data_IF_406445474710
#
_entry.id   IF_406445474710
#
_cell.length_a   1.000
_cell.length_b   1.000
_cell.length_c   1.000
_cell.angle_alpha   90.00
_cell.angle_beta   90.00
_cell.angle_gamma   90.00
#
_symmetry.space_group_name_H-M   'P 1'
#
loop_
_entity.id
_entity.type
_entity.pdbx_description
1 polymer ?
#
# COMPACT_ATOMS: atom_id res chain seq x y z
N UNK A 1 -11.12 56.66 -46.57
CA UNK A 1 -9.78 55.98 -46.78
C UNK A 1 -9.70 54.89 -45.24
N UNK A 2 -10.36 54.27 -45.05
CA UNK A 2 -10.90 53.53 -43.75
C UNK A 2 -11.08 52.00 -43.99
N UNK A 3 -11.51 51.66 -45.13
CA UNK A 3 -12.03 50.59 -44.90
C UNK A 3 -11.16 49.15 -46.17
N UNK A 4 -9.82 49.64 -46.37
CA UNK A 4 -8.74 48.71 -46.44
C UNK A 4 -7.99 48.65 -45.75
N UNK A 5 -7.58 49.07 -44.46
CA UNK A 5 -7.49 49.05 -43.10
C UNK A 5 -7.75 47.69 -42.38
N UNK A 6 -9.25 47.81 -42.46
CA UNK A 6 -9.68 46.88 -41.48
C UNK A 6 -9.97 45.26 -41.93
N UNK A 7 -9.85 45.42 -43.18
CA UNK A 7 -9.94 44.25 -43.88
C UNK A 7 -8.64 43.59 -44.08
N UNK A 8 -7.19 44.20 -44.11
CA UNK A 8 -5.63 43.64 -43.60
C UNK A 8 -5.67 43.30 -42.42
N UNK A 9 -6.07 43.84 -41.47
CA UNK A 9 -6.21 43.75 -40.32
C UNK A 9 -7.18 42.61 -39.62
N UNK A 10 -8.38 42.17 -40.31
CA UNK A 10 -8.94 41.02 -40.06
C UNK A 10 -8.12 39.45 -40.53
N UNK A 11 -7.48 39.61 -41.83
CA UNK A 11 -6.98 39.17 -42.27
C UNK A 11 -5.27 38.38 -41.81
N UNK A 12 -4.81 39.47 -40.87
CA UNK A 12 -3.43 39.34 -40.21
C UNK A 12 -3.81 38.22 -38.78
N UNK A 13 -4.95 38.68 -38.20
CA UNK A 13 -5.29 38.28 -37.23
C UNK A 13 -6.19 36.56 -37.07
N UNK A 14 -6.42 36.67 -38.12
CA UNK A 14 -6.95 35.47 -38.66
C UNK A 14 -6.20 34.17 -38.70
N UNK A 15 -5.05 34.78 -39.81
CA UNK A 15 -3.76 33.77 -39.83
C UNK A 15 -2.94 33.60 -38.51
N UNK A 16 -2.57 34.57 -37.61
CA UNK A 16 -2.51 34.47 -36.59
C UNK A 16 -2.93 33.48 -35.79
N UNK A 17 -4.24 33.30 -35.80
CA UNK A 17 -5.27 32.16 -35.10
C UNK A 17 -4.86 30.73 -35.58
N UNK A 18 -4.61 30.64 -36.98
CA UNK A 18 -4.86 29.20 -37.45
C UNK A 18 -2.97 28.85 -37.11
N UNK A 19 -2.29 29.44 -37.00
CA UNK A 19 -0.96 29.27 -36.46
C UNK A 19 -0.91 29.10 -35.36
N UNK A 20 -1.68 29.16 -33.94
CA UNK A 20 -1.82 28.55 -32.49
C UNK A 20 -2.43 27.93 -31.85
N UNK A 21 -3.44 27.35 -33.53
CA UNK A 21 -4.61 26.26 -33.17
C UNK A 21 -3.38 24.78 -33.81
N UNK A 22 -1.91 24.57 -34.38
CA UNK A 22 -1.80 23.22 -34.66
C UNK A 22 -0.95 22.76 -34.03
N UNK A 23 -0.52 22.88 -32.95
CA UNK A 23 0.42 22.31 -31.88
C UNK A 23 -0.55 20.61 -31.49
N UNK A 24 -2.00 20.14 -31.89
CA UNK A 24 -2.49 19.16 -31.88
C UNK A 24 -2.16 18.04 -32.98
N UNK A 25 -1.23 17.65 -33.75
CA UNK A 25 -1.06 17.00 -34.79
C UNK A 25 0.15 15.88 -34.31
N UNK A 26 -0.91 14.99 -33.86
CA UNK A 26 -0.46 13.62 -34.38
C UNK A 26 0.85 12.86 -34.06
N UNK A 27 1.22 12.43 -33.52
CA UNK A 27 2.09 11.29 -32.65
C UNK A 27 1.03 10.14 -32.63
N UNK A 28 -0.05 10.01 -32.53
CA UNK A 28 -1.05 8.46 -32.87
C UNK A 28 -0.48 7.98 -34.36
N UNK A 29 -0.01 9.12 -35.55
CA UNK A 29 -0.10 8.45 -37.06
C UNK A 29 1.06 7.49 -37.00
N UNK A 30 2.33 8.09 -36.51
CA UNK A 30 3.41 7.32 -36.71
C UNK A 30 3.33 5.61 -36.18
N UNK A 31 2.49 5.52 -35.31
CA UNK A 31 2.43 4.21 -34.54
C UNK A 31 2.31 2.99 -35.25
N UNK A 32 2.60 1.89 -35.86
CA UNK A 32 2.25 0.96 -36.51
C UNK A 32 1.35 0.40 -35.90
N UNK A 33 0.29 0.62 -37.03
CA UNK A 33 -0.98 -0.17 -36.40
C UNK A 33 -1.02 -1.91 -36.42
N UNK A 34 -0.62 -1.79 -34.71
CA UNK A 34 -0.34 -3.64 -34.63
C UNK A 34 0.42 -3.65 -33.39
N UNK A 35 1.19 -3.08 -33.14
CA UNK A 35 2.11 -3.13 -31.43
C UNK A 35 0.82 -3.34 -30.66
N UNK A 36 -0.39 -4.21 -30.72
CA UNK A 36 -0.42 -4.29 -29.27
C UNK A 36 0.22 -5.22 -27.89
N UNK A 37 0.94 -4.74 -27.22
CA UNK A 37 1.49 -5.98 -26.33
C UNK A 37 0.82 -7.11 -26.00
N UNK A 38 1.31 -8.22 -26.88
CA UNK A 38 0.84 -9.70 -26.50
C UNK A 38 0.54 -10.08 -25.20
N UNK A 39 -0.52 -10.23 -24.70
CA UNK A 39 -1.06 -10.41 -23.43
C UNK A 39 -0.43 -11.71 -23.27
N UNK A 40 0.83 -12.11 -22.07
CA UNK A 40 1.51 -12.83 -21.36
C UNK A 40 0.68 -13.88 -21.15
N UNK A 41 0.48 -15.11 -20.82
CA UNK A 41 -0.39 -16.07 -20.49
C UNK A 41 -0.37 -16.24 -18.85
N UNK A 42 -0.97 -16.05 -18.15
CA UNK A 42 -0.87 -16.70 -16.82
C UNK A 42 0.37 -17.81 -16.87
N UNK A 43 0.81 -17.54 -15.48
CA UNK A 43 2.02 -18.58 -15.24
C UNK A 43 1.41 -19.61 -14.29
N UNK A 44 1.51 -20.84 -14.23
CA UNK A 44 0.65 -21.76 -13.40
C UNK A 44 1.15 -21.38 -11.84
N UNK A 45 0.25 -21.15 -11.18
CA UNK A 45 -0.03 -20.99 -9.31
C UNK A 45 0.09 -22.65 -8.84
N UNK A 46 0.78 -22.72 -8.12
CA UNK A 46 1.22 -24.01 -7.45
C UNK A 46 0.12 -24.22 -6.29
N UNK A 47 -0.79 -25.59 -5.96
CA UNK A 47 -1.41 -25.79 -4.81
C UNK A 47 -1.30 -25.34 -3.39
N UNK A 48 -2.17 -24.23 -3.22
CA UNK A 48 -2.33 -23.81 -1.69
C UNK A 48 -2.08 -24.60 -1.10
N UNK A 49 -1.10 -25.21 0.23
CA UNK A 49 -1.24 -26.05 1.51
C UNK A 49 -2.53 -25.80 2.23
N UNK A 50 -3.41 -26.89 2.61
CA UNK A 50 -4.32 -26.29 3.33
C UNK A 50 -4.41 -26.42 4.90
N UNK A 51 -2.70 -26.75 5.00
CA UNK A 51 -2.81 -27.73 6.22
C UNK A 51 -2.94 -26.72 7.54
N UNK A 52 -3.91 -27.26 8.30
CA UNK A 52 -4.46 -26.81 9.47
C UNK A 52 -3.23 -26.46 10.41
N UNK A 53 -2.56 -25.18 10.93
CA UNK A 53 -2.09 -25.14 12.11
C UNK A 53 -2.22 -25.90 13.07
N UNK A 54 -1.43 -26.34 14.11
CA UNK A 54 -1.06 -26.78 14.91
C UNK A 54 -2.13 -25.94 15.79
N UNK A 55 -2.75 -26.70 17.04
CA UNK A 55 -3.93 -25.56 18.12
C UNK A 55 -2.61 -25.18 18.91
N UNK A 56 -2.76 -23.40 19.07
CA UNK A 56 -1.47 -23.37 20.43
C UNK A 56 -1.68 -24.26 21.17
N UNK A 57 -0.79 -25.07 21.77
CA UNK A 57 -0.29 -25.66 22.85
C UNK A 57 -0.15 -24.84 24.01
N UNK A 58 -0.82 -24.31 24.67
CA UNK A 58 -0.65 -22.86 26.11
C UNK A 58 -2.31 -22.92 26.80
N UNK A 59 -2.51 -23.40 27.62
CA UNK A 59 -3.39 -22.48 28.34
C UNK A 59 -2.68 -21.70 28.95
N UNK A 60 -2.76 -20.61 29.14
CA UNK A 60 -1.90 -19.19 30.15
C UNK A 60 -2.48 -19.42 31.58
N UNK A 61 -2.92 -20.43 32.32
CA UNK A 61 -3.40 -20.27 33.47
C UNK A 61 -3.11 -21.72 34.72
N UNK A 62 -1.70 -22.16 34.17
CA UNK A 62 -1.73 -23.14 34.87
C UNK A 62 0.10 -23.11 35.04
N UNK A 63 0.76 -21.51 35.82
CA UNK A 63 2.12 -21.89 36.18
C UNK A 63 1.69 -21.33 37.93
N UNK A 64 1.90 -22.38 38.64
CA UNK A 64 2.35 -21.83 40.19
C UNK A 64 3.30 -21.70 40.14
N UNK A 65 4.08 -20.36 39.86
CA UNK A 65 6.04 -20.24 40.26
C UNK A 65 6.45 -21.43 40.78
N UNK A 66 6.98 -22.19 40.22
CA UNK A 66 7.98 -23.38 40.51
C UNK A 66 8.99 -22.32 41.12
N UNK A 67 8.83 -22.78 42.40
CA UNK A 67 9.70 -22.41 43.29
C UNK A 67 10.15 -23.47 44.55
N UNK A 68 11.05 -24.00 43.92
CA UNK A 68 12.07 -25.07 45.01
C UNK A 68 11.72 -26.46 45.56
N UNK A 69 12.45 -27.37 45.21
CA UNK A 69 12.37 -28.80 45.65
C UNK A 69 12.03 -28.84 47.27
N UNK A 70 11.23 -29.81 47.81
CA UNK A 70 11.38 -30.70 49.18
C UNK A 70 11.07 -30.16 50.38
N UNK A 71 9.82 -30.36 50.69
CA UNK A 71 9.34 -30.51 52.69
C UNK A 71 8.17 -31.27 52.19
N UNK A 72 8.17 -32.42 53.07
CA UNK A 72 6.69 -33.44 53.23
C UNK A 72 6.01 -33.12 54.69
N UNK A 73 5.50 -31.71 54.59
CA UNK A 73 4.24 -31.61 56.18
C UNK A 73 3.02 -30.97 54.98
N UNK A 74 1.77 -31.44 55.55
CA UNK A 74 0.42 -30.64 54.38
C UNK A 74 -0.12 -29.70 55.99
N UNK A 75 -0.97 -28.96 55.13
CA UNK A 75 -1.87 -28.56 55.92
C UNK A 75 -3.23 -28.41 54.92
N UNK A 76 -4.51 -29.14 54.95
CA UNK A 76 -5.17 -28.98 54.40
C UNK A 76 -7.04 -28.34 54.29
N UNK A 77 -6.76 -27.20 54.16
CA UNK A 77 -7.69 -26.30 53.99
C UNK A 77 -7.55 -24.90 53.18
N UNK A 78 -8.42 -24.52 52.79
CA UNK A 78 -9.53 -24.23 52.36
C UNK A 78 -9.84 -24.30 50.67
N UNK A 79 -11.69 -24.96 50.64
CA UNK A 79 -12.20 -24.93 49.60
C UNK A 79 -13.10 -23.82 49.71
N UNK A 80 -12.89 -23.07 48.95
CA UNK A 80 -14.19 -21.87 48.86
C UNK A 80 -14.67 -21.00 47.58
N UNK A 81 -15.27 -22.23 46.47
CA UNK A 81 -16.90 -21.59 46.56
C UNK A 81 -17.08 -20.37 45.20
N UNK A 82 -16.98 -20.65 44.16
CA UNK A 82 -17.56 -19.94 43.03
C UNK A 82 -18.90 -19.04 43.25
N UNK A 83 -19.15 -18.06 42.89
CA UNK A 83 -20.32 -17.85 41.69
C UNK A 83 -20.12 -16.29 41.49
N UNK A 84 -20.82 -15.97 39.72
CA UNK A 84 -21.31 -14.84 39.00
C UNK A 84 -20.34 -13.73 38.84
N UNK A 85 -20.24 -14.10 37.45
CA UNK A 85 -19.90 -12.54 36.93
C UNK A 85 -21.25 -12.01 36.13
N UNK A 86 -20.96 -10.41 36.18
CA UNK A 86 -21.52 -9.71 35.19
C UNK A 86 -20.82 -9.42 34.39
N UNK A 87 -21.04 -8.86 32.98
CA UNK A 87 -21.37 -8.12 31.69
C UNK A 87 -19.80 -7.26 32.18
N UNK A 88 -19.21 -6.71 30.95
CA UNK A 88 -19.69 -6.19 29.86
C UNK A 88 -18.41 -6.23 28.74
N UNK A 89 -18.76 -6.10 27.38
CA UNK A 89 -17.98 -6.20 26.26
C UNK A 89 -16.83 -5.23 26.33
N UNK A 90 -15.81 -5.37 25.77
CA UNK A 90 -14.53 -4.73 25.15
C UNK A 90 -14.01 -4.89 24.44
N UNK A 91 -14.32 -4.25 22.78
CA UNK A 91 -13.51 -4.64 21.62
C UNK A 91 -12.55 -3.78 21.97
N UNK A 92 -11.22 -4.86 22.12
CA UNK A 92 -9.53 -4.09 22.22
C UNK A 92 -8.95 -5.12 21.27
N UNK A 93 -8.86 -4.58 20.26
CA UNK A 93 -7.91 -5.22 19.11
C UNK A 93 -6.62 -5.64 19.55
N UNK A 94 -6.18 -7.11 20.42
CA UNK A 94 -5.07 -7.16 20.94
C UNK A 94 -4.20 -7.57 19.91
N UNK A 95 -3.04 -6.72 19.25
CA UNK A 95 -1.82 -7.15 18.78
C UNK A 95 -0.56 -7.40 19.47
N UNK A 96 -0.99 -9.02 19.31
CA UNK A 96 0.32 -9.89 19.57
C UNK A 96 1.64 -9.09 18.92
N UNK A 97 2.63 -8.54 19.10
CA UNK A 97 3.68 -8.31 19.28
C UNK A 97 4.95 -9.08 19.36
N UNK A 98 4.77 -10.37 18.19
CA UNK A 98 5.84 -11.11 17.91
C UNK A 98 7.28 -10.42 17.86
N UNK A 99 8.20 -11.15 18.51
CA UNK A 99 9.74 -10.67 18.20
C UNK A 99 9.77 -10.48 16.49
N UNK A 100 10.51 -9.71 16.08
CA UNK A 100 10.47 -9.68 14.45
C UNK A 100 11.68 -10.91 14.31
N UNK A 101 11.19 -11.93 13.81
CA UNK A 101 12.06 -12.82 12.98
C UNK A 101 12.72 -11.99 11.54
N UNK A 102 13.55 -11.77 11.74
CA UNK A 102 14.69 -11.26 10.59
C UNK A 102 14.72 -12.46 9.71
N UNK A 103 13.92 -12.78 8.97
CA UNK A 103 14.35 -14.10 8.44
C UNK A 103 14.36 -14.02 6.75
N UNK A 104 14.29 -12.80 6.07
CA UNK A 104 14.07 -12.19 4.97
C UNK A 104 15.07 -11.75 4.43
N UNK A 105 15.40 -12.26 3.32
CA UNK A 105 16.68 -10.73 1.76
C UNK A 105 16.09 -9.66 2.56
N UNK A 106 17.77 -8.51 2.65
CA UNK A 106 17.58 -7.35 2.37
C UNK A 106 16.50 -6.57 1.68
N UNK A 107 15.14 -5.77 2.29
CA UNK A 107 14.69 -5.07 0.91
C UNK A 107 15.26 -4.32 0.40
N UNK A 108 15.51 -4.50 -1.07
CA UNK A 108 16.23 -3.67 -1.96
C UNK A 108 15.88 -2.17 -2.15
N UNK A 109 16.16 -1.23 -2.81
CA UNK A 109 15.33 -0.10 -3.62
C UNK A 109 14.56 -0.56 -5.02
N UNK A 110 15.51 -1.67 -5.46
CA UNK A 110 15.17 -1.85 -6.91
C UNK A 110 13.93 -2.80 -6.70
N UNK A 111 13.89 -3.41 -5.39
CA UNK A 111 12.79 -4.36 -5.61
C UNK A 111 11.55 -3.68 -5.26
N UNK A 112 11.57 -2.51 -4.40
CA UNK A 112 10.67 -1.34 -4.35
C UNK A 112 10.18 -0.67 -5.38
N UNK A 113 10.96 -0.25 -6.24
CA UNK A 113 10.17 0.93 -7.41
C UNK A 113 9.51 0.24 -8.31
N UNK A 114 8.66 1.09 -8.53
CA UNK A 114 7.80 0.56 -9.44
C UNK A 114 6.67 1.58 -9.21
N UNK A 115 4.91 1.02 -10.23
CA UNK A 115 3.74 1.63 -9.24
C UNK A 115 3.05 0.47 -8.38
N UNK A 116 2.14 1.32 -7.55
CA UNK A 116 1.69 -0.02 -6.22
C UNK A 116 0.33 0.36 -6.19
N UNK A 117 -0.72 -0.41 -5.90
CA UNK A 117 -1.97 -0.12 -5.67
C UNK A 117 -1.59 0.06 -3.98
N UNK A 118 -2.16 0.97 -3.40
CA UNK A 118 -1.90 1.40 -1.87
C UNK A 118 -3.62 0.95 -1.52
N UNK A 119 -3.45 0.17 -0.30
CA UNK A 119 -4.83 0.05 0.71
C UNK A 119 -4.97 1.53 0.90
N UNK A 120 -6.36 1.81 0.29
CA UNK A 120 -6.65 3.73 1.09
C UNK A 120 -7.96 3.26 0.76
N UNK A 121 -8.42 5.03 0.94
CA UNK A 121 -10.21 4.72 0.71
C UNK A 121 -10.42 4.81 -0.73
N UNK A 122 -9.33 5.13 -1.80
CA UNK A 122 -9.97 4.88 -3.17
C UNK A 122 -9.00 3.58 -3.45
N UNK A 123 -9.65 2.23 -4.41
CA UNK A 123 -9.12 1.08 -4.53
C UNK A 123 -8.58 1.30 -5.84
N UNK A 124 -8.39 2.76 -6.54
CA UNK A 124 -7.66 2.64 -7.62
C UNK A 124 -5.96 3.90 -6.79
N UNK A 125 -6.18 4.32 -5.91
CA UNK A 125 -4.47 4.93 -5.17
C UNK A 125 -3.72 4.55 -5.81
N UNK A 126 -2.88 4.78 -6.57
CA UNK A 126 -1.46 4.29 -7.03
C UNK A 126 -0.18 5.34 -6.15
N UNK A 127 0.86 4.29 -5.78
CA UNK A 127 2.21 4.90 -5.20
C UNK A 127 2.90 4.56 -6.40
N UNK A 128 3.68 5.64 -6.71
CA UNK A 128 4.67 5.58 -7.53
C UNK A 128 6.20 5.89 -7.36
N UNK A 129 7.22 4.52 -7.22
CA UNK A 129 8.33 5.13 -6.54
C UNK A 129 9.59 4.91 -7.49
N UNK A 130 10.14 5.94 -7.82
CA UNK A 130 11.15 6.35 -8.91
C UNK A 130 12.61 6.82 -8.29
N UNK A 131 13.53 6.22 -9.08
CA UNK A 131 15.05 6.47 -8.64
C UNK A 131 15.13 7.84 -9.00
N UNK A 132 14.82 8.77 -9.18
CA UNK A 132 15.03 10.19 -9.49
C UNK A 132 15.16 10.66 -7.97
N UNK A 133 16.44 11.52 -7.88
CA UNK A 133 16.79 11.72 -6.47
C UNK A 133 15.80 12.91 -6.16
N UNK A 134 15.39 13.29 -4.82
CA UNK A 134 14.53 14.16 -4.47
C UNK A 134 14.71 14.83 -2.93
N UNK A 135 14.56 15.70 -2.16
CA UNK A 135 14.79 16.38 -1.22
C UNK A 135 13.46 14.95 -0.36
N UNK A 136 14.39 14.14 0.83
CA UNK A 136 14.39 13.14 1.53
C UNK A 136 13.94 11.47 1.31
N UNK A 137 15.03 12.02 0.17
CA UNK A 137 15.32 10.35 -0.69
C UNK A 137 15.17 10.19 -2.56
N UNK A 138 14.57 9.57 -2.47
CA UNK A 138 13.65 9.58 -3.91
C UNK A 138 12.37 10.10 -4.20
N UNK A 139 11.88 9.98 -5.06
CA UNK A 139 10.55 10.50 -5.72
C UNK A 139 9.83 9.52 -5.50
N UNK A 140 8.43 9.84 -5.00
CA UNK A 140 7.40 9.28 -5.00
C UNK A 140 6.46 10.64 -5.17
N UNK A 141 5.42 9.69 -5.84
CA UNK A 141 4.42 10.54 -6.55
C UNK A 141 3.00 9.54 -6.56
N UNK A 142 2.02 10.04 -5.72
CA UNK A 142 0.74 9.19 -5.64
C UNK A 142 -0.46 9.63 -6.66
N UNK A 143 -0.92 8.91 -7.24
CA UNK A 143 -2.19 8.78 -8.34
C UNK A 143 -3.86 8.44 -7.98
N UNK A 144 -4.35 9.55 -7.69
CA UNK A 144 -5.93 9.24 -7.08
C UNK A 144 -6.55 8.61 -5.87
N UNK A 145 -5.07 9.26 -4.79
CA UNK A 145 -5.19 9.31 -3.39
C UNK A 145 -5.82 10.39 -2.75
N UNK A 146 -7.08 9.82 -2.23
CA UNK A 146 -7.80 10.90 -1.41
C UNK A 146 -7.95 11.41 0.12
N UNK A 147 -7.01 10.29 0.29
CA UNK A 147 -6.47 10.62 1.78
C UNK A 147 -5.40 11.49 1.95
N UNK A 148 -5.45 12.09 3.02
CA UNK A 148 -4.21 13.54 3.05
C UNK A 148 -2.89 13.07 3.06
N UNK A 149 -3.09 11.97 3.98
CA UNK A 149 -1.77 10.99 4.47
C UNK A 149 -0.75 10.24 3.26
N UNK A 150 -1.71 9.82 2.91
CA UNK A 150 -1.15 9.10 1.40
C UNK A 150 -0.49 9.52 0.27
N UNK A 151 -1.79 11.07 0.04
CA UNK A 151 -1.58 12.20 -0.99
C UNK A 151 -0.52 13.09 -1.41
N UNK A 152 0.09 13.13 0.59
CA UNK A 152 0.98 14.12 0.85
C UNK A 152 2.62 13.35 0.67
N UNK A 153 2.44 12.87 0.33
CA UNK A 153 3.80 11.61 0.17
C UNK A 153 4.74 12.21 -1.13
N UNK A 154 5.28 12.20 -1.27
CA UNK A 154 6.70 12.88 -2.00
C UNK A 154 8.00 12.47 -2.37
N UNK A 155 8.20 11.47 -1.31
CA UNK A 155 9.14 11.12 -1.17
C UNK A 155 9.32 9.78 -0.67
N UNK A 156 10.52 9.04 -0.71
CA UNK A 156 10.74 7.36 -0.73
C UNK A 156 12.09 6.76 0.00
N UNK A 157 12.23 5.82 0.94
CA UNK A 157 13.56 5.41 0.84
C UNK A 157 13.38 4.21 1.64
N UNK A 158 14.55 2.96 1.87
CA UNK A 158 14.03 1.90 2.11
C UNK A 158 14.70 1.66 4.07
#
# INVERSE_FOLDING_TARGET
MGKTSHLRSTACLMALALALTGCNRSLNSLAPRGSDPQRLPSAPVGSVDTGQLPPPSGDPFNDPNQTAALDPNQDPNQMQSQPGAPTVPGNQTQIATAPPQASGEPVSRESVSGAWIVSSDNPDCRMILAFTKWSGGYRAATKRCNSPEVSSVSAWDV
#
